data_IF_130946128159
#
_entry.id   IF_130946128159
#
_cell.length_a   1.000
_cell.length_b   1.000
_cell.length_c   1.000
_cell.angle_alpha   90.00
_cell.angle_beta   90.00
_cell.angle_gamma   90.00
#
_symmetry.space_group_name_H-M   'P 1'
#
loop_
_entity.id
_entity.type
_entity.pdbx_description
1 polymer ?
#
# COMPACT_ATOMS: atom_id res chain seq x y z
N UNK A 1 26.82 0.70 -14.06
CA UNK A 1 25.98 0.93 -15.18
C UNK A 1 24.43 1.50 -14.32
N UNK A 2 24.36 2.77 -14.32
CA UNK A 2 23.29 3.62 -14.14
C UNK A 2 21.82 3.43 -14.78
N UNK A 3 21.47 2.43 -14.32
CA UNK A 3 19.91 2.09 -15.03
C UNK A 3 18.85 3.70 -15.22
N UNK A 4 18.74 3.68 -16.55
CA UNK A 4 18.08 5.50 -16.85
C UNK A 4 17.04 5.33 -15.68
N UNK A 5 16.74 5.92 -15.44
CA UNK A 5 14.90 5.94 -14.42
C UNK A 5 14.68 7.12 -15.03
N UNK A 6 13.46 6.24 -16.40
CA UNK A 6 12.51 6.53 -16.83
C UNK A 6 11.87 7.85 -16.26
N UNK A 7 11.42 9.17 -15.90
CA UNK A 7 10.55 10.18 -15.58
C UNK A 7 9.18 9.74 -15.93
N UNK A 8 8.70 8.98 -14.82
CA UNK A 8 6.98 8.74 -15.07
C UNK A 8 6.33 9.77 -14.89
N UNK A 9 4.91 9.95 -15.66
CA UNK A 9 4.44 11.21 -16.04
C UNK A 9 3.46 11.34 -14.42
N UNK A 10 3.35 12.58 -14.00
CA UNK A 10 2.47 12.97 -12.67
C UNK A 10 0.89 11.90 -12.79
N UNK A 11 0.17 12.11 -13.65
CA UNK A 11 -0.91 11.09 -13.75
C UNK A 11 -1.00 9.23 -13.26
N UNK A 12 0.55 9.21 -13.90
CA UNK A 12 0.45 7.63 -14.13
C UNK A 12 0.36 7.72 -12.44
N UNK A 13 1.74 8.42 -11.71
CA UNK A 13 1.87 8.41 -10.41
C UNK A 13 0.56 8.83 -9.82
N UNK A 14 -0.49 9.62 -9.77
CA UNK A 14 -1.42 9.51 -8.86
C UNK A 14 -2.25 8.35 -9.56
N UNK A 15 -2.52 7.74 -10.31
CA UNK A 15 -3.00 6.82 -10.79
C UNK A 15 -2.48 5.11 -9.65
N UNK A 16 -1.14 5.25 -9.73
CA UNK A 16 -0.55 4.31 -8.59
C UNK A 16 -0.70 4.47 -7.42
N UNK A 17 -0.64 5.89 -6.78
CA UNK A 17 -1.39 6.78 -5.45
C UNK A 17 -2.52 6.23 -4.88
N UNK A 18 -3.32 6.76 -5.92
CA UNK A 18 -4.98 5.85 -5.89
C UNK A 18 -5.43 4.80 -6.09
N UNK A 19 -4.69 3.79 -6.44
CA UNK A 19 -4.52 2.27 -6.39
C UNK A 19 -4.95 2.17 -7.60
N UNK A 20 -5.93 2.87 -8.33
CA UNK A 20 -6.57 2.71 -9.35
C UNK A 20 -5.78 1.34 -10.03
N UNK A 21 -5.05 0.80 -10.45
CA UNK A 21 -4.64 -0.77 -11.32
C UNK A 21 -5.29 -1.68 -10.49
N UNK A 22 -5.86 -2.00 -9.00
CA UNK A 22 -6.28 -2.60 -8.08
C UNK A 22 -7.66 -2.72 -8.61
N UNK A 23 -8.26 -1.80 -9.46
CA UNK A 23 -9.62 -1.97 -9.49
C UNK A 23 -9.84 -2.64 -10.84
N UNK A 24 -9.03 -2.44 -11.80
CA UNK A 24 -8.65 -3.37 -12.81
C UNK A 24 -8.17 -4.61 -12.67
N UNK A 25 -7.40 -4.75 -11.92
CA UNK A 25 -7.10 -6.41 -11.73
C UNK A 25 -7.63 -7.08 -10.56
N UNK A 26 -8.82 -7.15 -10.12
CA UNK A 26 -9.60 -7.25 -9.16
C UNK A 26 -10.66 -7.77 -10.38
N UNK A 27 -11.44 -7.28 -11.41
CA UNK A 27 -12.21 -7.41 -12.13
C UNK A 27 -11.50 -8.62 -13.33
N UNK A 28 -10.26 -8.62 -13.53
CA UNK A 28 -9.55 -9.68 -14.29
C UNK A 28 -9.63 -10.50 -13.30
N UNK A 29 -9.17 -10.69 -11.81
CA UNK A 29 -9.38 -12.29 -11.09
C UNK A 29 -10.64 -12.45 -10.65
N UNK A 30 -11.48 -11.66 -11.04
CA UNK A 30 -13.08 -12.27 -11.02
C UNK A 30 -13.21 -13.27 -12.01
N UNK A 31 -12.67 -12.81 -13.28
CA UNK A 31 -13.50 -13.52 -14.56
C UNK A 31 -12.27 -14.55 -14.45
N UNK A 32 -11.45 -14.81 -13.57
CA UNK A 32 -10.36 -16.15 -13.81
C UNK A 32 -10.64 -16.91 -13.08
N UNK A 33 -11.92 -16.37 -12.32
CA UNK A 33 -12.12 -16.87 -11.00
C UNK A 33 -11.03 -17.26 -9.49
N UNK A 34 -10.09 -16.49 -9.78
CA UNK A 34 -9.16 -15.98 -8.69
C UNK A 34 -9.92 -15.34 -7.45
N UNK A 35 -10.57 -15.96 -6.85
CA UNK A 35 -11.74 -14.99 -5.60
C UNK A 35 -10.84 -14.35 -5.10
N UNK A 36 -10.15 -14.59 -4.57
CA UNK A 36 -8.88 -14.60 -2.86
C UNK A 36 -8.21 -13.63 -3.32
N UNK A 37 -7.46 -13.70 -4.73
CA UNK A 37 -6.95 -12.75 -5.15
C UNK A 37 -7.66 -10.91 -5.81
N UNK A 38 -9.11 -11.73 -6.46
CA UNK A 38 -9.78 -10.40 -6.61
C UNK A 38 -10.44 -9.78 -4.94
N UNK A 39 -10.35 -10.55 -4.15
CA UNK A 39 -10.87 -9.78 -3.07
C UNK A 39 -9.65 -9.01 -2.01
N UNK A 40 -8.66 -9.78 -2.49
CA UNK A 40 -6.84 -8.77 -2.06
C UNK A 40 -7.14 -7.82 -2.79
N UNK A 41 -6.35 -7.48 -4.37
CA UNK A 41 -7.41 -6.70 -4.91
C UNK A 41 -8.28 -5.03 -4.99
N UNK A 42 -9.46 -5.95 -4.31
CA UNK A 42 -11.03 -5.06 -3.82
C UNK A 42 -10.37 -4.05 -2.44
N UNK A 43 -10.00 -5.28 -1.64
CA UNK A 43 -9.38 -4.41 -0.32
C UNK A 43 -8.42 -3.17 -0.82
N UNK A 44 -7.73 -3.35 -1.42
CA UNK A 44 -6.22 -2.72 -1.80
C UNK A 44 -6.64 -1.27 -2.18
N UNK A 45 -7.67 -1.92 -3.43
CA UNK A 45 -8.16 -0.22 -4.25
C UNK A 45 -9.32 0.28 -2.65
N UNK A 46 -10.21 -0.27 -2.12
CA UNK A 46 -10.64 0.15 -1.15
C UNK A 46 -10.19 1.00 0.13
N UNK A 47 -9.26 0.49 0.16
CA UNK A 47 -8.53 1.45 1.48
C UNK A 47 -7.67 2.75 1.35
N UNK A 48 -7.59 3.08 0.21
CA UNK A 48 -7.24 4.43 -1.02
C UNK A 48 -8.40 5.40 -1.35
N UNK A 49 -9.47 4.76 -0.79
CA UNK A 49 -10.77 5.35 -2.31
C UNK A 49 -12.11 4.81 -0.80
N UNK A 50 -12.33 4.03 0.24
CA UNK A 50 -13.55 4.25 0.98
C UNK A 50 -14.68 5.24 0.85
N UNK A 51 -14.94 5.92 -0.09
CA UNK A 51 -15.99 6.21 -0.36
C UNK A 51 -16.86 5.98 -1.88
N UNK A 52 -15.55 5.12 -2.85
CA UNK A 52 -16.24 4.45 -3.30
C UNK A 52 -17.16 3.30 -3.25
N UNK A 53 -18.74 3.76 -4.04
CA UNK A 53 -19.45 3.23 -3.72
C UNK A 53 -19.12 1.56 -4.25
N UNK A 54 -19.40 1.22 -5.90
CA UNK A 54 -19.38 0.31 -6.48
C UNK A 54 -18.10 -0.66 -5.58
N UNK A 55 -16.84 -0.38 -5.13
CA UNK A 55 -15.78 -1.42 -4.58
C UNK A 55 -16.46 -1.49 -2.78
N UNK A 56 -17.30 -0.38 -2.58
CA UNK A 56 -18.21 -0.99 -1.20
C UNK A 56 -19.13 -2.41 -1.37
N UNK A 57 -20.11 -2.01 -2.67
CA UNK A 57 -20.58 -3.10 -2.79
C UNK A 57 -20.10 -4.61 -3.03
N UNK A 58 -19.04 -4.34 -4.21
CA UNK A 58 -18.49 -5.77 -4.24
C UNK A 58 -17.25 -6.24 -3.06
N UNK A 59 -17.02 -5.61 -2.15
CA UNK A 59 -16.69 -6.37 -1.05
C UNK A 59 -17.61 -6.89 0.09
N UNK A 60 -18.87 -6.11 0.02
CA UNK A 60 -19.91 -6.71 0.53
C UNK A 60 -19.92 -7.98 -0.33
N UNK A 61 -19.86 -8.26 -1.50
CA UNK A 61 -19.97 -9.03 -2.18
C UNK A 61 -19.18 -10.43 -2.26
N UNK A 62 -18.12 -9.99 -1.87
CA UNK A 62 -16.84 -10.59 -1.65
C UNK A 62 -16.66 -11.60 -0.40
N UNK A 63 -17.64 -10.95 0.28
CA UNK A 63 -17.88 -11.21 1.84
C UNK A 63 -18.87 -12.25 1.86
N UNK A 64 -19.55 -12.39 1.24
CA UNK A 64 -21.21 -13.42 1.27
C UNK A 64 -20.28 -14.72 0.18
N UNK A 65 -19.29 -14.83 -0.38
CA UNK A 65 -18.88 -15.84 -1.18
C UNK A 65 -18.46 -16.93 -0.16
N UNK A 66 -18.71 -18.05 0.28
CA UNK A 66 -18.35 -18.98 0.71
C UNK A 66 -16.93 -19.94 0.40
N UNK A 67 -16.13 -19.26 -0.80
CA UNK A 67 -15.19 -19.68 -1.49
C UNK A 67 -14.19 -18.49 -1.38
N UNK A 68 -14.44 -17.08 -0.61
CA UNK A 68 -13.58 -15.95 -0.16
C UNK A 68 -13.10 -16.06 1.15
N UNK A 69 -11.79 -16.61 1.75
CA UNK A 69 -11.26 -16.62 2.80
C UNK A 69 -11.15 -15.38 3.53
N UNK A 70 -11.41 -15.47 4.92
CA UNK A 70 -11.37 -13.77 5.12
C UNK A 70 -10.16 -13.31 5.52
N UNK A 71 -9.07 -14.05 5.25
CA UNK A 71 -7.44 -13.61 5.02
C UNK A 71 -7.02 -13.06 3.53
N UNK A 72 -8.40 -13.11 2.85
CA UNK A 72 -8.04 -12.19 1.38
C UNK A 72 -8.52 -11.12 1.14
N UNK A 73 -9.04 -10.81 2.17
CA UNK A 73 -8.97 -9.01 2.62
C UNK A 73 -7.91 -8.71 3.23
N UNK A 74 -6.87 -8.66 2.41
CA UNK A 74 -5.90 -7.86 2.52
C UNK A 74 -5.10 -6.62 1.93
N UNK A 75 -4.39 -6.08 2.39
CA UNK A 75 -4.36 -4.57 1.70
C UNK A 75 -2.48 -4.81 1.03
N UNK A 76 -2.12 -5.38 -0.74
CA UNK A 76 -0.99 -5.30 -0.69
C UNK A 76 0.16 -4.49 -0.87
N UNK A 77 -0.50 -3.47 -0.56
CA UNK A 77 0.42 -2.45 -0.79
C UNK A 77 0.77 -2.12 0.43
N UNK A 78 0.58 -2.49 1.66
CA UNK A 78 0.70 -2.47 3.03
C UNK A 78 2.38 -2.23 2.92
N UNK A 79 3.06 -1.42 3.21
CA UNK A 79 4.63 -1.34 3.47
C UNK A 79 4.82 -2.78 4.71
N UNK A 80 5.83 -3.18 4.31
CA UNK A 80 6.38 -4.42 5.27
C UNK A 80 6.24 -4.09 6.90
N UNK A 81 6.86 -2.53 6.99
CA UNK A 81 7.56 -2.45 8.92
C UNK A 81 6.13 -2.18 9.18
N UNK A 82 4.39 -1.65 8.59
CA UNK A 82 3.35 -1.91 9.29
C UNK A 82 3.04 -3.18 9.87
N UNK A 83 3.35 -4.22 9.02
CA UNK A 83 2.46 -6.02 9.31
C UNK A 83 2.61 -5.45 10.69
N UNK A 84 3.90 -5.40 11.60
CA UNK A 84 3.96 -5.43 12.81
C UNK A 84 3.02 -4.48 13.54
N UNK A 85 3.32 -3.74 13.16
CA UNK A 85 1.71 -2.25 13.94
C UNK A 85 0.80 -2.84 13.49
N UNK A 86 -0.33 -3.13 12.90
CA UNK A 86 -1.39 -4.09 12.55
C UNK A 86 -1.77 -4.97 13.66
N UNK A 87 0.01 -5.94 13.54
CA UNK A 87 -0.49 -6.36 14.48
C UNK A 87 -0.56 -6.17 15.75
N UNK A 88 -0.23 -5.67 16.52
CA UNK A 88 0.03 -5.13 17.63
C UNK A 88 -0.86 -4.46 18.09
N UNK A 89 -1.75 -3.58 16.95
CA UNK A 89 -3.13 -3.00 17.16
C UNK A 89 -4.11 -3.80 17.58
N UNK A 90 -4.17 -5.07 16.70
CA UNK A 90 -5.25 -6.54 17.23
C UNK A 90 -5.14 -6.50 18.41
N UNK A 91 -4.12 -7.18 18.67
CA UNK A 91 -3.39 -7.41 20.35
C UNK A 91 -4.05 -6.66 21.41
N UNK A 92 -4.00 -5.23 21.07
CA UNK A 92 -4.38 -4.08 21.66
C UNK A 92 -5.82 -4.09 21.62
N UNK A 93 -6.26 -4.54 20.93
CA UNK A 93 -8.11 -4.54 20.56
C UNK A 93 -8.85 -5.72 21.37
N UNK A 94 -7.51 -6.60 21.59
CA UNK A 94 -7.85 -7.73 22.51
C UNK A 94 -7.91 -7.91 23.88
N UNK A 95 -7.02 -6.26 23.94
CA UNK A 95 -6.80 -6.07 25.62
C UNK A 95 -5.22 -7.38 26.03
N UNK A 96 -4.78 -7.77 24.95
CA UNK A 96 -3.48 -8.62 25.32
C UNK A 96 -1.90 -7.55 25.24
N UNK A 97 -2.24 -6.61 26.16
CA UNK A 97 -1.18 -5.96 25.65
C UNK A 97 0.52 -6.81 26.14
N UNK A 98 0.42 -7.30 26.38
CA UNK A 98 1.75 -8.21 26.88
C UNK A 98 2.48 -8.57 25.43
N UNK A 99 0.98 -9.46 24.78
CA UNK A 99 1.72 -9.81 23.14
C UNK A 99 1.98 -8.85 22.38
N UNK A 100 1.40 -7.34 22.46
CA UNK A 100 1.19 -6.33 21.47
C UNK A 100 2.22 -5.96 21.76
N UNK A 101 3.21 -5.74 23.12
CA UNK A 101 4.23 -4.36 23.08
C UNK A 101 5.46 -4.82 22.32
N UNK A 102 6.06 -6.36 22.20
CA UNK A 102 6.72 -6.68 21.19
C UNK A 102 6.48 -6.96 20.19
N UNK A 103 5.63 -6.41 19.32
CA UNK A 103 5.11 -6.26 18.08
C UNK A 103 5.00 -4.96 17.63
N UNK A 104 5.34 -3.91 18.39
CA UNK A 104 4.81 -2.26 18.80
C UNK A 104 6.21 -1.52 18.02
N UNK A 105 7.25 -2.97 19.35
CA UNK A 105 8.57 -2.48 19.59
C UNK A 105 9.47 -2.97 18.29
N UNK A 106 8.95 -3.72 17.30
CA UNK A 106 9.34 -4.59 16.55
C UNK A 106 9.15 -3.20 15.25
N UNK A 107 7.76 -3.14 15.12
CA UNK A 107 6.96 -1.71 14.04
C UNK A 107 7.72 -0.63 14.50
N UNK A 108 8.02 -0.23 15.70
CA UNK A 108 9.25 1.19 15.80
C UNK A 108 10.48 1.43 15.17
N UNK A 109 11.20 -0.04 15.71
CA UNK A 109 12.17 -0.31 14.78
C UNK A 109 12.58 -0.32 13.16
N UNK A 110 11.65 -0.83 12.72
CA UNK A 110 11.44 -0.99 11.26
C UNK A 110 11.01 0.60 10.66
N UNK A 111 10.23 1.28 11.26
CA UNK A 111 9.30 2.11 10.82
C UNK A 111 10.84 3.56 11.09
N UNK A 112 11.57 3.49 12.25
CA UNK A 112 12.55 4.38 12.27
C UNK A 112 14.10 3.96 10.88
N UNK A 113 13.91 2.57 10.80
CA UNK A 113 15.02 2.03 9.56
C UNK A 113 14.33 2.68 8.19
N UNK A 114 13.13 2.57 7.83
CA UNK A 114 12.68 3.65 6.80
C UNK A 114 12.43 5.01 6.64
N UNK A 115 12.55 5.27 7.41
CA UNK A 115 12.36 7.12 7.78
C UNK A 115 14.27 7.16 7.57
N UNK A 116 14.69 6.79 8.15
CA UNK A 116 16.46 6.81 7.69
C UNK A 116 16.95 6.71 6.46
N UNK A 117 16.03 5.62 5.48
CA UNK A 117 16.17 5.19 4.10
C UNK A 117 15.92 5.99 3.24
N UNK A 118 14.12 6.64 4.05
CA UNK A 118 13.64 7.75 2.97
C UNK A 118 14.68 8.60 3.09
N UNK A 119 14.92 9.37 4.61
CA UNK A 119 15.98 10.73 4.51
C UNK A 119 17.39 10.50 3.59
N UNK A 120 18.08 10.00 3.42
CA UNK A 120 19.00 9.23 2.48
C UNK A 120 19.07 9.60 1.06
N UNK A 121 17.79 9.41 0.81
CA UNK A 121 17.04 9.55 -0.58
C UNK A 121 16.52 10.97 -0.56
N UNK A 122 16.73 11.91 0.05
CA UNK A 122 15.88 13.61 0.04
C UNK A 122 17.09 14.25 -0.22
N UNK A 123 18.06 13.98 -0.02
CA UNK A 123 19.45 14.54 -1.10
C UNK A 123 19.39 15.12 -2.49
N UNK A 124 18.59 14.72 -3.15
CA UNK A 124 17.69 15.33 -4.53
C UNK A 124 19.28 15.08 -5.35
N UNK A 125 19.01 15.11 -6.76
CA UNK A 125 19.88 15.17 -7.83
C UNK A 125 20.67 16.42 -7.24
N UNK A 126 22.05 16.48 -7.16
CA UNK A 126 22.99 17.77 -6.73
C UNK A 126 22.93 18.41 -8.54
N UNK A 127 22.46 19.88 -8.37
CA UNK A 127 22.35 20.74 -9.37
C UNK A 127 21.48 20.87 -10.72
N UNK A 128 19.98 20.92 -10.89
CA UNK A 128 19.76 22.10 -11.54
C UNK A 128 19.33 23.83 -11.10
N UNK A 129 19.99 24.04 -10.50
CA UNK A 129 20.96 25.53 -10.52
C UNK A 129 21.79 26.13 -11.38
N UNK A 130 21.43 25.27 -12.67
CA UNK A 130 22.20 25.65 -13.62
C UNK A 130 21.78 25.93 -15.09
N UNK A 131 20.91 26.21 -14.47
CA UNK A 131 19.90 26.86 -15.80
C UNK A 131 19.38 27.86 -15.68
N UNK A 132 19.70 28.40 -14.26
CA UNK A 132 19.38 29.97 -14.38
C UNK A 132 21.13 31.18 -14.23
N UNK A 133 22.12 30.42 -14.33
CA UNK A 133 23.18 31.00 -14.22
C UNK A 133 23.85 31.25 -16.12
N UNK A 134 23.49 30.09 -16.62
CA UNK A 134 24.05 30.19 -18.06
C UNK A 134 23.30 30.91 -19.42
N UNK A 135 21.91 31.76 -18.86
CA UNK A 135 21.55 33.03 -19.25
C UNK A 135 21.72 34.35 -19.26
N UNK A 136 23.01 34.38 -18.60
CA UNK A 136 23.59 36.47 -17.92
C UNK A 136 24.30 36.15 -19.00
#
# INVERSE_FOLDING_TARGET
GGTARLRVGSALRDAFRRREPYNYLQRAYYQLKKLDLAAAAAHTFFVANPTHLQMREDMAKYRRMSRVRPQSFRDLETPPHWAAYDDGLELLGRQEAGLALPRLEEALQESLAQMESCRAGCEGPEEQQREEEEEE
#
